data_IF_872387116632
#
_entry.id   IF_872387116632
#
_cell.length_a   1.000
_cell.length_b   1.000
_cell.length_c   1.000
_cell.angle_alpha   90.00
_cell.angle_beta   90.00
_cell.angle_gamma   90.00
#
_symmetry.space_group_name_H-M   'P 1'
#
loop_
_entity.id
_entity.type
_entity.pdbx_description
1 polymer ?
#
# COMPACT_ATOMS: atom_id res chain seq x y z
N UNK A 1 9.41 -11.21 22.01
CA UNK A 1 9.61 -9.27 22.05
C UNK A 1 8.91 -8.83 22.79
N UNK A 2 8.77 -8.41 23.82
CA UNK A 2 7.34 -7.75 24.43
C UNK A 2 6.71 -6.18 23.87
N UNK A 3 5.44 -6.52 23.91
CA UNK A 3 4.76 -5.39 23.11
C UNK A 3 5.05 -4.25 23.60
N UNK A 4 5.61 -3.20 22.79
CA UNK A 4 5.79 -1.82 23.76
C UNK A 4 4.35 -1.15 24.48
N UNK A 5 4.59 -0.25 25.05
CA UNK A 5 3.32 0.62 25.51
C UNK A 5 3.00 1.30 24.40
N UNK A 6 2.06 1.93 24.48
CA UNK A 6 1.54 3.45 23.88
C UNK A 6 2.18 4.67 24.09
N UNK A 7 2.70 4.47 25.05
CA UNK A 7 4.05 5.50 25.75
C UNK A 7 4.74 5.32 24.82
N UNK A 8 5.46 3.99 25.17
CA UNK A 8 6.70 3.55 24.28
C UNK A 8 6.82 4.29 22.63
N UNK A 9 5.73 4.02 22.72
CA UNK A 9 5.69 4.21 21.00
C UNK A 9 5.56 5.79 20.20
N UNK A 10 5.01 6.39 21.51
CA UNK A 10 4.55 8.01 20.95
C UNK A 10 6.05 8.42 21.13
N UNK A 11 7.03 8.27 22.50
CA UNK A 11 8.50 8.77 22.70
C UNK A 11 8.99 8.45 20.73
N UNK A 12 9.01 7.09 20.89
CA UNK A 12 9.88 6.72 19.85
C UNK A 12 9.23 7.30 18.57
N UNK A 13 8.13 7.95 18.35
CA UNK A 13 7.73 8.73 16.99
C UNK A 13 8.03 10.10 17.23
N UNK A 14 8.47 10.72 18.22
CA UNK A 14 8.80 11.85 18.66
C UNK A 14 10.12 11.98 18.68
N UNK A 15 11.03 10.98 19.13
CA UNK A 15 12.34 11.01 18.56
C UNK A 15 12.63 10.58 16.89
N UNK A 16 12.60 9.89 16.44
CA UNK A 16 12.41 10.02 14.76
C UNK A 16 11.47 10.88 14.53
N UNK A 17 10.49 11.73 14.47
CA UNK A 17 10.30 12.77 13.89
C UNK A 17 11.33 14.05 13.71
N UNK A 18 11.75 14.01 14.90
CA UNK A 18 13.36 14.93 15.68
C UNK A 18 14.21 14.94 14.82
N UNK A 19 14.71 13.52 14.84
CA UNK A 19 15.93 12.79 14.07
C UNK A 19 15.13 13.35 12.46
N UNK A 20 14.51 12.67 11.98
CA UNK A 20 14.08 13.03 10.55
C UNK A 20 14.29 14.46 9.95
N UNK A 21 13.15 15.68 11.04
CA UNK A 21 13.66 17.11 10.63
C UNK A 21 15.10 17.46 10.70
N UNK A 22 15.32 16.88 11.62
CA UNK A 22 16.77 17.59 11.50
C UNK A 22 18.10 16.68 10.35
N UNK A 23 17.65 15.82 10.31
CA UNK A 23 18.36 15.49 8.97
C UNK A 23 18.08 15.65 7.44
N UNK A 24 16.45 15.96 7.62
CA UNK A 24 15.98 15.89 6.04
C UNK A 24 15.15 17.66 6.04
N UNK A 25 15.59 18.43 7.07
CA UNK A 25 14.73 19.90 6.83
C UNK A 25 14.97 20.52 5.71
N UNK A 26 16.15 20.49 4.38
CA UNK A 26 15.94 20.82 3.61
C UNK A 26 15.09 20.64 2.28
N UNK A 27 14.41 19.17 2.79
CA UNK A 27 13.51 18.41 1.89
C UNK A 27 12.40 19.21 2.27
N UNK A 28 11.55 19.79 0.24
CA UNK A 28 9.83 19.98 1.06
C UNK A 28 8.83 19.11 0.88
N UNK A 29 8.35 19.21 1.01
CA UNK A 29 6.73 18.42 1.16
C UNK A 29 6.57 16.92 0.01
N UNK A 30 7.01 17.98 -1.38
CA UNK A 30 7.03 17.35 -3.05
C UNK A 30 7.97 16.49 -3.07
N UNK A 31 9.40 16.74 -1.88
CA UNK A 31 10.28 15.42 -2.21
C UNK A 31 9.98 14.49 -1.07
N UNK A 32 9.25 14.60 -0.35
CA UNK A 32 9.14 13.40 0.53
C UNK A 32 8.90 12.74 0.44
N UNK A 33 8.56 10.88 0.29
CA UNK A 33 7.98 10.01 -0.11
C UNK A 33 7.38 9.12 0.97
N UNK A 34 6.29 8.17 1.22
CA UNK A 34 6.06 7.24 1.69
C UNK A 34 6.08 6.09 1.06
N UNK A 35 6.40 4.80 1.67
CA UNK A 35 5.83 3.47 0.28
C UNK A 35 5.57 2.43 1.36
N UNK A 36 4.65 1.92 1.21
CA UNK A 36 3.97 0.76 1.97
C UNK A 36 3.37 -0.20 0.80
N UNK A 37 3.42 -1.60 1.74
CA UNK A 37 2.80 -2.54 0.77
C UNK A 37 1.18 -3.15 1.67
N UNK A 38 0.23 -3.38 1.12
CA UNK A 38 -1.54 -3.81 1.57
C UNK A 38 -1.85 -5.41 0.96
N UNK A 39 -1.74 -6.54 1.40
CA UNK A 39 -2.69 -7.30 0.87
C UNK A 39 -3.86 -7.25 0.95
N UNK A 40 -4.82 -7.37 0.05
CA UNK A 40 -6.12 -7.46 -0.28
C UNK A 40 -6.38 -8.81 -1.44
N UNK A 41 -7.66 -8.89 -0.86
CA UNK A 41 -7.91 -10.26 -1.43
C UNK A 41 -9.45 -10.05 -2.22
N UNK A 42 -9.87 -10.59 -3.34
CA UNK A 42 -10.73 -10.64 -4.16
C UNK A 42 -12.38 -10.48 -3.68
N UNK A 43 -12.46 -11.53 -2.44
CA UNK A 43 -13.76 -11.45 -1.69
C UNK A 43 -13.45 -10.25 0.02
N UNK A 44 -14.33 -9.30 -0.03
CA UNK A 44 -13.93 -8.22 0.52
C UNK A 44 -15.17 -8.07 1.49
N UNK A 45 -15.66 -9.17 1.99
CA UNK A 45 -17.31 -8.76 2.73
C UNK A 45 -17.01 -7.63 3.90
N UNK A 46 -17.83 -7.06 4.05
CA UNK A 46 -18.03 -5.94 5.42
C UNK A 46 -17.58 -6.66 6.47
N UNK A 47 -16.77 -6.02 7.46
CA UNK A 47 -16.86 -6.79 8.87
C UNK A 47 -18.60 -6.81 9.34
N UNK A 48 -19.25 -6.04 9.43
CA UNK A 48 -20.58 -5.74 10.07
C UNK A 48 -21.61 -5.71 8.60
N UNK A 49 -22.35 -6.50 8.68
CA UNK A 49 -23.65 -6.16 8.26
C UNK A 49 -25.35 -6.66 9.25
N UNK A 50 -26.38 -5.79 9.29
CA UNK A 50 -27.48 -5.67 9.78
C UNK A 50 -28.05 -6.67 8.87
N UNK A 51 -28.86 -7.51 10.24
CA UNK A 51 -29.30 -8.60 10.29
C UNK A 51 -30.47 -7.98 11.21
N UNK A 52 -31.88 -8.61 10.36
CA UNK A 52 -33.36 -8.55 10.60
C UNK A 52 -33.15 -9.25 12.09
N UNK A 53 -34.00 -8.52 13.22
CA UNK A 53 -33.90 -9.00 14.51
C UNK A 53 -34.37 -10.68 14.64
N UNK A 54 -33.45 -11.46 14.97
CA UNK A 54 -33.58 -13.05 15.36
C UNK A 54 -33.01 -13.84 13.98
N UNK A 55 -32.69 -13.26 13.08
CA UNK A 55 -31.75 -13.55 11.58
C UNK A 55 -30.50 -14.00 12.37
N UNK A 56 -29.62 -14.74 11.33
CA UNK A 56 -28.52 -14.40 11.20
C UNK A 56 -27.65 -13.64 10.31
N UNK A 57 -26.74 -13.03 11.51
CA UNK A 57 -25.56 -12.19 10.52
C UNK A 57 -24.09 -12.84 9.94
N UNK A 58 -24.58 -13.89 9.78
CA UNK A 58 -23.03 -14.53 9.52
C UNK A 58 -23.06 -14.41 7.46
N UNK A 59 -21.70 -13.78 7.28
CA UNK A 59 -21.61 -13.55 5.64
C UNK A 59 -21.30 -14.88 5.31
N UNK A 60 -22.50 -15.19 4.31
CA UNK A 60 -21.64 -16.54 3.54
C UNK A 60 -21.00 -16.28 2.52
N UNK A 61 -20.63 -15.57 1.96
CA UNK A 61 -20.51 -14.49 0.36
C UNK A 61 -18.97 -14.23 0.74
N UNK A 62 -18.32 -15.13 0.99
CA UNK A 62 -16.64 -15.25 0.92
C UNK A 62 -15.89 -16.52 0.94
N UNK A 63 -15.14 -16.66 -0.11
CA UNK A 63 -14.25 -17.92 0.32
C UNK A 63 -13.53 -18.53 0.93
N UNK A 64 -13.06 -18.98 1.33
CA UNK A 64 -12.39 -19.32 2.86
C UNK A 64 -10.68 -19.09 1.87
N UNK A 65 -10.39 -19.75 0.99
CA UNK A 65 -9.16 -19.41 0.33
C UNK A 65 -9.25 -18.46 -1.32
N UNK A 66 -10.05 -17.04 -0.58
CA UNK A 66 -9.96 -16.21 -1.99
C UNK A 66 -8.76 -15.87 -2.62
N UNK A 67 -8.92 -15.21 -3.52
CA UNK A 67 -7.22 -14.64 -4.90
C UNK A 67 -6.94 -13.84 -3.80
N UNK A 68 -5.90 -13.63 -3.65
CA UNK A 68 -4.51 -12.82 -3.00
C UNK A 68 -3.44 -11.94 -3.89
N UNK A 69 -3.89 -10.73 -3.51
CA UNK A 69 -2.89 -9.43 -4.58
C UNK A 69 -2.03 -8.69 -3.25
N UNK A 70 -1.15 -8.08 -3.56
CA UNK A 70 -0.78 -6.64 -2.97
C UNK A 70 -0.54 -5.63 -3.60
N UNK A 71 -1.08 -4.30 -2.99
CA UNK A 71 -0.72 -2.95 -3.46
C UNK A 71 0.11 -2.46 -3.03
N UNK A 72 1.63 -2.03 -3.77
CA UNK A 72 2.58 -1.10 -3.29
C UNK A 72 2.00 0.11 -3.67
N UNK A 73 1.63 0.90 -2.29
CA UNK A 73 1.27 2.51 -2.82
C UNK A 73 2.56 3.50 -2.16
N UNK A 74 2.45 4.42 -2.45
CA UNK A 74 3.30 5.41 -2.56
C UNK A 74 2.82 6.81 -2.48
N UNK A 75 2.73 7.47 -1.79
CA UNK A 75 2.11 9.21 -1.60
C UNK A 75 3.70 10.21 -1.20
N UNK A 76 3.48 11.47 -1.83
CA UNK A 76 3.99 12.51 -1.36
C UNK A 76 3.24 12.78 0.25
N UNK A 77 4.21 13.80 0.68
CA UNK A 77 4.17 14.65 1.93
C UNK A 77 3.12 15.88 1.33
N UNK A 78 3.24 16.37 0.64
CA UNK A 78 2.21 17.60 -0.38
C UNK A 78 0.07 17.06 -0.67
N UNK A 79 0.28 15.27 -0.76
CA UNK A 79 -0.31 14.95 -1.00
C UNK A 79 -0.85 14.36 -1.89
N UNK A 80 0.08 14.34 -3.05
CA UNK A 80 0.48 13.34 -4.45
C UNK A 80 0.48 12.05 -4.26
N UNK A 81 -0.16 11.50 -4.91
CA UNK A 81 -0.31 9.98 -5.21
C UNK A 81 0.40 9.36 -6.49
N UNK A 82 0.86 8.40 -6.17
CA UNK A 82 1.77 7.41 -7.38
C UNK A 82 0.78 6.72 -7.99
N UNK A 83 1.29 6.27 -9.10
CA UNK A 83 0.85 5.10 -9.65
C UNK A 83 1.12 3.51 -9.03
N UNK A 84 -0.09 2.98 -8.17
CA UNK A 84 0.23 1.40 -7.28
C UNK A 84 0.86 0.54 -8.70
N UNK A 85 1.35 -0.19 -7.70
CA UNK A 85 2.73 -1.61 -8.15
C UNK A 85 1.69 -2.38 -7.73
N UNK A 86 1.02 -3.29 -8.57
CA UNK A 86 0.71 -4.64 -8.31
C UNK A 86 0.99 -5.79 -7.77
N UNK A 87 1.07 -6.82 -7.24
CA UNK A 87 1.89 -7.73 -6.77
C UNK A 87 1.04 -9.30 -6.74
N UNK A 88 0.77 -9.61 -8.17
CA UNK A 88 0.53 -11.19 -8.11
C UNK A 88 0.90 -12.10 -7.79
N UNK A 89 0.26 -13.37 -7.55
CA UNK A 89 0.59 -14.76 -7.24
C UNK A 89 0.90 -15.37 -8.35
N UNK A 90 2.15 -15.54 -8.86
CA UNK A 90 2.35 -16.53 -9.89
C UNK A 90 3.88 -16.90 -10.35
N UNK A 91 3.54 -17.34 -11.50
CA UNK A 91 5.59 -17.59 -11.87
C UNK A 91 6.34 -16.36 -12.33
N UNK A 92 6.71 -16.00 -11.59
CA UNK A 92 7.92 -14.51 -13.14
C UNK A 92 8.31 -14.97 -14.50
N UNK A 93 8.15 -14.25 -15.11
CA UNK A 93 8.31 -14.60 -16.75
C UNK A 93 7.37 -15.21 -17.26
N UNK A 94 6.12 -16.17 -16.30
CA UNK A 94 4.83 -16.94 -16.67
C UNK A 94 3.61 -16.57 -17.05
N UNK A 95 2.83 -17.07 -17.57
CA UNK A 95 1.53 -16.89 -18.23
C UNK A 95 1.10 -15.45 -18.16
N UNK A 96 0.93 -15.31 -16.62
CA UNK A 96 0.31 -14.17 -16.46
C UNK A 96 1.52 -12.64 -16.25
N UNK A 97 2.13 -12.93 -16.53
CA UNK A 97 3.18 -11.55 -17.02
C UNK A 97 3.49 -11.34 -18.40
N UNK A 98 3.49 -12.21 -19.25
CA UNK A 98 3.36 -12.34 -20.87
C UNK A 98 2.14 -12.02 -21.24
N UNK A 99 1.27 -12.83 -20.90
CA UNK A 99 -0.30 -12.10 -21.55
C UNK A 99 -1.52 -11.62 -20.76
N UNK A 100 -1.57 -11.48 -19.66
CA UNK A 100 -1.94 -10.68 -18.62
C UNK A 100 -1.89 -9.06 -18.55
N UNK A 101 -0.63 -9.20 -18.10
CA UNK A 101 -0.17 -7.67 -17.78
C UNK A 101 -0.37 -6.65 -18.62
N UNK A 102 0.07 -6.87 -20.12
CA UNK A 102 -0.61 -6.12 -21.31
C UNK A 102 -1.79 -5.61 -21.25
N UNK A 103 -2.94 -6.33 -20.52
CA UNK A 103 -4.15 -6.22 -20.73
C UNK A 103 -4.58 -5.66 -19.33
N UNK A 104 -3.92 -5.05 -18.36
CA UNK A 104 -4.42 -4.57 -17.41
C UNK A 104 -4.35 -3.00 -18.01
N UNK A 105 -4.93 -1.93 -16.85
CA UNK A 105 -5.25 -0.80 -16.85
C UNK A 105 -3.69 0.23 -17.30
N UNK A 106 -3.63 0.74 -17.96
CA UNK A 106 -1.91 1.58 -18.50
C UNK A 106 -1.88 2.78 -16.90
N UNK A 107 -0.68 3.01 -16.49
CA UNK A 107 -0.49 3.93 -15.65
C UNK A 107 -0.85 3.61 -14.35
N UNK A 108 -0.41 2.23 -14.14
CA UNK A 108 -0.24 1.08 -12.88
C UNK A 108 1.05 0.29 -13.23
N UNK A 109 1.95 -0.24 -12.69
CA UNK A 109 3.35 -1.24 -12.08
C UNK A 109 2.08 -2.73 -11.76
N UNK A 110 3.33 -3.39 -12.75
CA UNK A 110 2.57 -5.35 -12.40
C UNK A 110 4.20 -6.28 -12.19
N UNK A 111 3.72 -6.27 -10.79
CA UNK A 111 4.61 -8.11 -10.82
C UNK A 111 4.47 -8.56 -10.58
N UNK A 112 5.22 -9.83 -11.09
CA UNK A 112 4.86 -11.45 -10.00
C UNK A 112 5.52 -12.17 -9.50
N UNK A 113 5.18 -12.05 -8.13
CA UNK A 113 6.01 -13.28 -7.06
C UNK A 113 4.93 -14.35 -6.91
N UNK A 114 6.13 -15.59 -6.67
CA UNK A 114 5.57 -17.19 -6.35
C UNK A 114 3.96 -16.77 -5.32
N UNK A 115 4.09 -15.80 -4.25
CA UNK A 115 3.33 -15.41 -3.24
C UNK A 115 2.44 -14.36 -2.98
N UNK A 116 2.73 -13.44 -3.99
CA UNK A 116 2.38 -12.06 -4.09
C UNK A 116 2.77 -11.18 -3.24
N UNK A 117 4.40 -11.19 -2.44
CA UNK A 117 4.77 -10.42 -1.59
C UNK A 117 5.98 -9.78 -2.16
N UNK A 118 6.18 -8.48 -1.17
CA UNK A 118 7.38 -8.20 -1.80
C UNK A 118 8.54 -9.15 -1.67
N UNK A 119 9.60 -8.95 -2.18
CA UNK A 119 11.24 -9.43 -2.02
C UNK A 119 12.03 -8.14 -2.65
N UNK A 120 12.69 -8.61 -2.55
CA UNK A 120 14.18 -7.40 -3.05
C UNK A 120 14.17 -7.56 -4.42
N UNK A 121 13.94 -8.69 -5.41
CA UNK A 121 13.73 -8.49 -7.04
C UNK A 121 12.35 -7.54 -7.13
N UNK A 122 11.62 -7.93 -7.08
CA UNK A 122 10.25 -6.77 -6.76
C UNK A 122 10.64 -5.46 -6.42
N UNK A 123 11.46 -5.54 -5.54
CA UNK A 123 11.58 -3.95 -4.38
C UNK A 123 12.47 -3.18 -5.64
N UNK A 124 13.60 -3.81 -6.07
CA UNK A 124 14.40 -2.98 -7.48
C UNK A 124 13.54 -2.47 -9.08
N UNK A 125 12.93 -3.16 -8.96
CA UNK A 125 11.73 -3.27 -9.81
C UNK A 125 10.98 -2.17 -9.89
N UNK A 126 10.47 -2.13 -8.39
CA UNK A 126 9.23 -0.97 -8.12
C UNK A 126 10.48 0.26 -7.80
N UNK A 127 11.64 0.55 -7.15
CA UNK A 127 12.54 1.36 -7.19
C UNK A 127 12.89 2.07 -8.71
N UNK A 128 13.15 1.54 -9.77
CA UNK A 128 13.63 1.44 -10.83
C UNK A 128 12.36 2.04 -12.07
N UNK A 129 11.16 1.55 -11.93
CA UNK A 129 10.10 1.76 -12.85
C UNK A 129 9.21 2.78 -12.08
N UNK A 130 8.85 3.04 -10.68
CA UNK A 130 7.86 3.72 -10.60
C UNK A 130 8.58 5.00 -9.94
N UNK A 131 9.27 4.68 -8.44
CA UNK A 131 10.24 5.81 -8.59
C UNK A 131 11.18 6.65 -9.22
N UNK A 132 11.86 6.12 -9.96
CA UNK A 132 13.06 6.64 -10.85
C UNK A 132 12.35 8.06 -11.94
N UNK A 133 11.22 7.32 -12.39
CA UNK A 133 10.61 8.18 -13.39
C UNK A 133 9.72 9.23 -12.55
N UNK A 134 9.65 9.31 -11.59
CA UNK A 134 8.39 10.37 -10.74
C UNK A 134 9.61 11.42 -9.36
N UNK A 135 10.93 10.83 -9.26
CA UNK A 135 12.02 11.54 -8.76
C UNK A 135 12.71 12.88 -9.35
N UNK A 136 12.50 14.29 -9.35
CA UNK A 136 13.25 15.21 -10.38
C UNK A 136 13.82 15.80 -9.56
N UNK A 137 13.94 15.63 -8.52
CA UNK A 137 15.12 15.93 -6.94
C UNK A 137 15.48 15.24 -6.08
N UNK A 138 16.70 15.72 -5.44
CA UNK A 138 16.95 14.71 -4.30
C UNK A 138 16.00 14.97 -3.02
N UNK A 139 15.39 13.33 -3.20
CA UNK A 139 14.66 13.23 -2.35
C UNK A 139 14.46 12.47 -1.38
N UNK A 140 14.17 12.24 -0.23
CA UNK A 140 13.87 11.00 1.34
C UNK A 140 12.52 10.00 0.78
N UNK A 141 13.30 8.78 1.09
CA UNK A 141 12.22 7.73 0.73
C UNK A 141 11.85 7.29 2.39
N UNK A 142 10.54 7.28 2.55
CA UNK A 142 10.45 6.25 3.85
C UNK A 142 10.01 5.45 3.99
N UNK A 143 10.46 4.25 4.48
CA UNK A 143 10.58 2.78 4.19
C UNK A 143 10.26 2.15 5.77
N UNK A 144 9.56 1.09 6.03
CA UNK A 144 9.51 0.11 7.08
C UNK A 144 11.24 -0.15 7.06
N UNK A 145 10.81 -1.22 8.07
CA UNK A 145 12.70 -1.94 8.22
C UNK A 145 12.78 -3.37 7.83
N UNK A 146 11.72 -3.79 6.73
CA UNK A 146 11.77 -4.87 6.10
C UNK A 146 13.08 -4.76 5.08
N UNK A 147 13.62 -6.14 5.43
CA UNK A 147 14.81 -6.75 4.72
C UNK A 147 15.32 -6.24 3.51
N UNK A 148 14.26 -6.24 2.56
CA UNK A 148 14.82 -5.48 0.81
C UNK A 148 14.67 -4.34 1.17
N UNK A 149 13.79 -3.21 1.85
CA UNK A 149 13.91 -2.10 1.72
C UNK A 149 14.97 -1.15 1.82
N UNK A 150 15.57 -1.93 3.10
CA UNK A 150 16.88 -1.76 4.07
C UNK A 150 18.24 -2.17 3.44
N UNK A 151 18.01 -3.23 2.93
CA UNK A 151 19.16 -4.00 2.20
C UNK A 151 20.36 -2.65 1.55
N UNK A 152 21.88 -3.13 1.71
CA UNK A 152 23.01 -2.59 0.54
C UNK A 152 22.65 -1.92 -0.50
N UNK A 153 21.69 -3.02 -1.18
CA UNK A 153 22.00 -2.73 -3.00
C UNK A 153 20.43 -1.67 -2.76
N UNK A 154 19.03 -2.44 -2.03
CA UNK A 154 18.73 -0.95 -1.88
C UNK A 154 19.10 0.25 -1.57
N UNK A 155 19.60 0.25 -0.83
CA UNK A 155 20.37 1.66 0.01
C UNK A 155 21.10 2.52 -1.95
N UNK A 156 22.03 1.28 -1.81
CA UNK A 156 22.77 1.91 -2.98
C UNK A 156 22.09 2.41 -4.44
N UNK A 157 20.82 1.61 -4.88
CA UNK A 157 19.72 2.10 -6.00
C UNK A 157 19.60 3.18 -5.45
N UNK A 158 18.72 3.75 -4.46
CA UNK A 158 18.18 5.24 -4.16
C UNK A 158 19.48 6.21 -3.86
N UNK A 159 20.34 5.63 -3.25
CA UNK A 159 21.76 6.80 -3.67
C UNK A 159 21.93 7.14 -4.85
N UNK A 160 22.86 5.67 -5.75
CA UNK A 160 23.27 6.21 -6.90
C UNK A 160 22.84 6.22 -8.19
N UNK A 161 21.29 5.91 -8.17
CA UNK A 161 20.83 5.93 -9.86
C UNK A 161 19.10 6.94 -9.29
N UNK A 162 18.88 7.08 -8.20
CA UNK A 162 17.67 7.91 -7.99
C UNK A 162 18.10 9.11 -7.58
N UNK A 163 19.35 8.91 -6.97
CA UNK A 163 20.20 10.66 -6.35
C UNK A 163 19.48 11.23 -5.38
N UNK A 164 18.92 10.02 -4.03
CA UNK A 164 17.67 10.62 -2.97
C UNK A 164 18.05 9.68 -2.16
N UNK A 165 17.32 9.98 -0.70
CA UNK A 165 17.89 9.51 0.34
C UNK A 165 16.82 8.12 1.18
N UNK A 166 17.35 7.32 1.58
CA UNK A 166 16.95 6.65 2.13
C UNK A 166 16.30 6.17 3.85
N UNK A 167 15.32 6.92 4.16
CA UNK A 167 14.85 6.62 5.29
C UNK A 167 14.44 5.61 5.90
N UNK A 168 14.97 4.79 6.66
CA UNK A 168 14.37 3.62 7.68
C UNK A 168 13.40 3.91 8.78
N UNK A 169 12.14 3.42 9.31
CA UNK A 169 11.17 3.64 10.23
C UNK A 169 11.89 2.56 11.22
N UNK A 170 11.86 3.52 12.55
CA UNK A 170 12.15 2.51 13.64
C UNK A 170 11.91 1.39 13.80
N UNK A 171 12.25 0.20 14.23
CA UNK A 171 11.51 -0.82 14.11
C UNK A 171 10.42 -1.39 14.89
N UNK A 172 9.20 -1.86 14.43
CA UNK A 172 8.39 -2.25 15.53
C UNK A 172 7.19 -0.71 15.25
N UNK A 173 8.11 0.36 15.20
CA UNK A 173 7.29 2.26 15.12
C UNK A 173 5.84 1.98 13.70
N UNK A 174 5.95 0.92 13.21
CA UNK A 174 4.67 1.27 12.11
C UNK A 174 3.54 2.11 11.99
N UNK A 175 2.88 1.19 13.01
CA UNK A 175 1.49 1.86 13.32
C UNK A 175 1.67 3.49 13.87
N UNK A 176 2.91 4.35 14.32
CA UNK A 176 2.79 5.46 14.80
C UNK A 176 3.70 5.89 13.75
N UNK A 177 4.98 5.51 12.89
CA UNK A 177 5.90 6.58 12.22
C UNK A 177 5.65 6.46 10.87
N UNK A 178 5.05 5.38 10.66
CA UNK A 178 4.81 5.45 8.60
C UNK A 178 2.94 6.44 8.31
N UNK A 179 3.44 6.90 7.70
CA UNK A 179 2.37 8.10 6.82
C UNK A 179 0.92 7.17 6.96
N UNK A 180 1.54 6.31 6.02
CA UNK A 180 0.64 5.18 5.04
C UNK A 180 -0.24 4.28 6.02
N UNK A 181 0.27 3.49 6.99
CA UNK A 181 -0.12 3.30 8.04
C UNK A 181 -1.21 3.62 8.47
N UNK A 182 -0.29 4.80 9.31
CA UNK A 182 -1.19 5.63 10.17
C UNK A 182 -2.46 6.43 10.07
N UNK A 183 -2.34 7.18 8.45
CA UNK A 183 -3.68 7.57 7.68
C UNK A 183 -4.45 6.97 6.76
N UNK A 184 -3.42 6.44 5.90
CA UNK A 184 -4.27 6.43 4.23
C UNK A 184 -4.37 4.46 4.54
N UNK A 185 -4.06 3.77 4.94
CA UNK A 185 -4.05 2.01 4.58
C UNK A 185 -5.94 2.08 4.85
N UNK A 186 -6.18 2.40 6.52
CA UNK A 186 -7.68 2.34 6.85
C UNK A 186 -8.70 2.84 6.14
N UNK A 187 -8.62 4.13 5.48
CA UNK A 187 -9.52 4.59 4.54
C UNK A 187 -9.59 3.83 3.06
N UNK A 188 -8.40 3.77 2.84
CA UNK A 188 -8.25 2.89 1.12
C UNK A 188 -8.61 1.18 1.44
N UNK A 189 -8.35 0.78 2.46
CA UNK A 189 -9.19 -0.72 2.55
C UNK A 189 -10.92 -0.70 3.02
N UNK A 190 -11.52 0.58 3.46
CA UNK A 190 -13.06 0.57 3.50
C UNK A 190 -13.63 0.88 2.14
N UNK A 191 -12.57 1.46 1.81
CA UNK A 191 -13.31 2.10 -0.11
C UNK A 191 -12.99 0.44 -0.72
N UNK A 192 -12.08 -0.39 -0.84
CA UNK A 192 -11.82 -1.81 -1.36
C UNK A 192 -12.87 -1.83 -1.18
N UNK A 193 -13.28 -2.26 0.17
CA UNK A 193 -14.59 -3.51 0.75
C UNK A 193 -16.22 -2.48 0.28
N UNK A 194 -16.64 -1.41 0.49
CA UNK A 194 -17.47 -0.33 -0.33
C UNK A 194 -17.33 -0.46 -1.50
N UNK A 195 -16.39 -0.45 -2.58
CA UNK A 195 -16.67 -0.86 -3.62
C UNK A 195 -17.11 -2.18 -4.68
N UNK A 196 -16.24 -3.41 -3.78
CA UNK A 196 -16.50 -5.04 -3.43
C UNK A 196 -18.06 -5.13 -3.65
N UNK A 197 -18.71 -4.50 -2.50
CA UNK A 197 -20.23 -4.57 -2.32
C UNK A 197 -21.08 -3.81 -3.78
N UNK A 198 -20.29 -2.89 -4.03
CA UNK A 198 -21.45 -2.56 -5.60
C UNK A 198 -20.59 -2.80 -6.92
N UNK A 199 -19.60 -3.70 -6.86
CA UNK A 199 -19.56 -4.18 -7.88
C UNK A 199 -20.69 -5.22 -8.79
N UNK A 200 -21.43 -4.97 -9.67
CA UNK A 200 -22.03 -5.33 -9.93
C UNK A 200 -21.22 -7.28 -10.39
N UNK A 201 -22.23 -7.95 -9.75
CA UNK A 201 -21.63 -9.39 -10.22
C UNK A 201 -21.55 -9.70 -11.28
N UNK A 202 -20.83 -9.40 -11.81
CA UNK A 202 -20.47 -9.57 -13.47
C UNK A 202 -21.00 -10.91 -13.59
N UNK A 203 -22.74 -10.42 -14.56
CA UNK A 203 -23.04 -11.74 -15.43
C UNK A 203 -23.01 -12.51 -15.85
N UNK A 204 -22.19 -13.75 -15.46
CA UNK A 204 -21.65 -14.39 -16.52
C UNK A 204 -22.97 -14.98 -17.10
N UNK A 205 -23.20 -15.10 -18.18
CA UNK A 205 -24.17 -15.96 -19.16
C UNK A 205 -24.09 -17.36 -19.18
N UNK A 206 -23.51 -17.92 -18.16
CA UNK A 206 -23.55 -19.50 -17.33
C UNK A 206 -23.85 -19.48 -15.95
N UNK A 207 -25.10 -20.17 -15.68
CA UNK A 207 -25.34 -19.96 -14.32
C UNK A 207 -25.26 -20.16 -13.01
N UNK A 208 -23.64 -19.79 -12.75
CA UNK A 208 -22.60 -20.21 -11.92
C UNK A 208 -22.29 -18.99 -11.26
N UNK A 209 -22.09 -18.30 -10.49
CA UNK A 209 -21.56 -17.50 -9.72
C UNK A 209 -20.25 -17.59 -9.36
N UNK A 210 -19.43 -18.60 -9.60
CA UNK A 210 -18.54 -19.03 -9.57
C UNK A 210 -17.46 -18.98 -11.07
N UNK A 211 -18.17 -18.52 -11.88
CA UNK A 211 -17.98 -18.77 -13.58
C UNK A 211 -16.75 -17.95 -13.86
N UNK A 212 -16.18 -16.86 -12.97
CA UNK A 212 -15.40 -15.73 -13.33
C UNK A 212 -14.08 -16.23 -13.05
N UNK A 213 -13.21 -16.29 -14.84
CA UNK A 213 -11.67 -16.81 -14.54
C UNK A 213 -10.72 -15.82 -13.77
N UNK A 214 -10.01 -16.87 -13.62
CA UNK A 214 -8.64 -16.04 -12.82
C UNK A 214 -7.91 -14.95 -13.72
N UNK A 215 -8.18 -14.81 -14.70
CA UNK A 215 -7.81 -13.30 -15.23
C UNK A 215 -8.76 -12.53 -14.74
N UNK A 216 -9.95 -12.32 -15.14
CA UNK A 216 -11.60 -11.29 -14.90
C UNK A 216 -11.70 -11.06 -12.97
N UNK A 217 -11.13 -11.84 -12.44
CA UNK A 217 -11.11 -12.06 -10.97
C UNK A 217 -9.63 -10.78 -10.61
N UNK A 218 -8.33 -11.20 -11.30
CA UNK A 218 -7.38 -10.42 -11.38
C UNK A 218 -7.94 -9.04 -11.78
N UNK A 219 -8.29 -8.46 -12.59
CA UNK A 219 -8.92 -7.24 -13.53
C UNK A 219 -9.87 -6.79 -12.73
N UNK A 220 -10.70 -7.27 -12.08
CA UNK A 220 -11.79 -6.55 -11.25
C UNK A 220 -11.09 -6.41 -9.79
N UNK A 221 -10.31 -6.68 -9.04
CA UNK A 221 -9.34 -6.30 -8.24
C UNK A 221 -9.03 -5.15 -8.75
N UNK A 222 -7.79 -5.10 -9.69
CA UNK A 222 -7.41 -4.14 -9.62
C UNK A 222 -7.42 -2.94 -10.44
N UNK A 223 -9.12 -2.94 -10.57
CA UNK A 223 -9.97 -1.78 -11.00
C UNK A 223 -10.65 -1.16 -9.33
N UNK A 224 -11.05 -2.49 -9.15
CA UNK A 224 -10.81 -1.58 -7.56
C UNK A 224 -10.31 -1.05 -6.41
N UNK A 225 -8.83 -1.51 -6.76
CA UNK A 225 -8.02 -0.78 -6.26
C UNK A 225 -7.51 0.69 -6.92
N UNK A 226 -7.40 0.90 -8.00
CA UNK A 226 -7.30 1.84 -8.67
C UNK A 226 -8.30 3.05 -8.07
N UNK A 227 -9.71 2.33 -7.82
CA UNK A 227 -10.65 3.23 -7.74
C UNK A 227 -11.14 3.91 -6.06
N UNK A 228 -10.34 2.88 -5.06
CA UNK A 228 -10.40 2.96 -4.21
C UNK A 228 -9.04 3.72 -3.71
N UNK A 229 -8.23 3.88 -4.79
CA UNK A 229 -6.56 4.82 -4.31
C UNK A 229 -7.33 6.44 -4.76
N UNK A 230 -7.92 6.12 -5.71
CA UNK A 230 -8.65 7.55 -6.09
C UNK A 230 -9.34 8.18 -5.16
N UNK A 231 -10.49 7.49 -4.12
CA UNK A 231 -10.96 8.08 -2.97
C UNK A 231 -10.33 8.68 -1.97
N UNK A 232 -8.65 8.29 -1.79
CA UNK A 232 -8.22 9.03 -0.66
C UNK A 232 -7.69 9.91 -1.46
N UNK A 233 -8.44 11.23 -0.24
CA UNK A 233 -8.08 12.31 -1.25
C UNK A 233 -6.69 12.88 -0.68
N UNK A 234 -6.15 13.82 -0.86
CA UNK A 234 -4.65 14.65 -0.61
C UNK A 234 -4.51 14.85 0.96
N UNK A 235 -5.67 15.61 1.53
CA UNK A 235 -5.88 16.01 2.63
C UNK A 235 -5.69 14.93 3.61
N UNK A 236 -6.32 13.77 3.76
CA UNK A 236 -5.57 12.43 4.09
C UNK A 236 -4.45 11.90 4.06
N UNK A 237 -3.51 12.01 2.73
CA UNK A 237 -2.32 11.92 2.58
C UNK A 237 -1.58 12.78 3.38
N UNK A 238 -1.68 14.07 3.21
CA UNK A 238 -1.08 15.53 4.02
C UNK A 238 -1.03 15.27 5.92
N UNK A 239 -2.27 15.14 6.17
CA UNK A 239 -3.19 15.05 7.74
C UNK A 239 -2.01 13.42 8.02
N UNK A 240 -2.04 12.33 6.98
CA UNK A 240 -0.83 11.59 7.49
C UNK A 240 0.62 11.64 7.87
N UNK A 241 1.00 12.06 6.67
CA UNK A 241 2.97 12.62 7.43
C UNK A 241 2.66 13.83 8.29
N UNK A 242 1.51 14.49 8.41
CA UNK A 242 1.69 15.47 9.36
C UNK A 242 1.96 14.97 10.77
N UNK A 243 0.77 13.55 11.05
CA UNK A 243 0.32 12.99 11.87
C UNK A 243 1.85 12.00 12.25
N UNK A 244 2.69 11.12 11.20
CA UNK A 244 3.49 10.65 11.55
C UNK A 244 4.89 11.25 12.12
N UNK A 245 4.60 12.23 11.68
CA UNK A 245 6.31 13.09 11.55
C UNK A 245 5.92 14.63 12.50
N UNK A 246 5.06 14.67 13.57
CA UNK A 246 4.67 15.62 14.09
C UNK A 246 5.58 16.31 15.11
N UNK A 247 5.63 17.44 15.02
CA UNK A 247 6.93 18.22 16.02
C UNK A 247 6.56 18.78 17.17
N UNK A 248 6.62 17.35 18.45
CA UNK A 248 6.03 17.90 19.83
C UNK A 248 4.83 17.05 20.11
N UNK A 249 4.26 16.76 21.62
CA UNK A 249 3.59 16.52 22.22
C UNK A 249 1.93 16.35 21.54
N UNK A 250 1.32 15.65 20.17
CA UNK A 250 0.16 15.33 19.83
C UNK A 250 -1.05 16.03 21.45
N UNK A 251 -1.53 17.20 21.64
CA UNK A 251 -2.11 17.76 22.74
C UNK A 251 -3.61 16.47 21.98
N UNK A 252 -4.00 15.45 23.06
CA UNK A 252 -4.98 14.94 23.24
C UNK A 252 -5.96 15.61 23.79
N UNK A 253 -6.99 16.24 22.00
CA UNK A 253 -8.29 16.52 23.08
C UNK A 253 -9.03 15.07 22.76
#
# INVERSE_FOLDING_TARGET
KSKKTQGDLSELRDEFALEFHRSYSAHSKECTYNVDETGFYYDMPPHYIWAVRGGSSKISAGEKHSMRMTAVLTARADGTKLPIMFIMKGQPGGRIETNEVPTFPEGHFYAVHEKAWMDARVWKQFLRSVLHDDIEECSVILVDNFEAHVSEESTKIVLEELGSHLCAMPPIATSVCQPLDVGVMAPFKRHLRELWLYEEMIDSDDEDPDSLTAKQKRLAMIKRAIAAWDLVTPEIVRGSFEKALAFGPTTGE
#
